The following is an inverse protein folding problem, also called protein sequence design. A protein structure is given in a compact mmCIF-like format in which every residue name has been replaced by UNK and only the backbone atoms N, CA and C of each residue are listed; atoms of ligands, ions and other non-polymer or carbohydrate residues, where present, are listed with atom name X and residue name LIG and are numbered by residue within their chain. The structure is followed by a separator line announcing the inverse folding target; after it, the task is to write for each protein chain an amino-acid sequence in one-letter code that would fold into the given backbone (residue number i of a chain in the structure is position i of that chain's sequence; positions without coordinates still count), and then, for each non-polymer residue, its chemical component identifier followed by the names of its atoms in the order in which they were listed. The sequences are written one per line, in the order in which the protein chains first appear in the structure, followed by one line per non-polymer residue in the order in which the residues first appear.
data_IF_788050059154
#
_entry.id   IF_788050059154
#
_cell.length_a   1.000
_cell.length_b   1.000
_cell.length_c   1.000
_cell.angle_alpha   90.00
_cell.angle_beta   90.00
_cell.angle_gamma   90.00
#
_symmetry.space_group_name_H-M   'P 1'
#
loop_
_entity.id
_entity.type
_entity.pdbx_description
1 polymer ?
#
# COMPACT_ATOMS: atom_id res chain seq x y z
N UNK A 1 45.57 19.28 -9.67
CA UNK A 1 44.37 19.81 -8.82
C UNK A 1 44.32 19.02 -7.92
N UNK A 2 45.00 19.15 -6.85
CA UNK A 2 44.72 18.65 -5.51
C UNK A 2 43.46 18.92 -4.78
N UNK A 3 42.62 18.09 -5.28
CA UNK A 3 41.61 17.61 -4.28
C UNK A 3 41.75 17.71 -2.81
N UNK A 4 41.63 18.65 -1.94
CA UNK A 4 41.89 18.58 -0.63
C UNK A 4 40.76 17.56 0.07
N UNK A 5 41.20 16.52 0.59
CA UNK A 5 40.05 15.47 1.20
C UNK A 5 39.23 15.97 1.97
N UNK A 6 38.08 16.52 1.95
CA UNK A 6 37.37 16.91 2.96
C UNK A 6 37.28 15.71 4.50
N UNK A 7 38.15 15.84 5.64
CA UNK A 7 37.55 14.90 6.02
C UNK A 7 36.77 15.61 7.52
N UNK A 8 35.56 14.78 7.14
CA UNK A 8 34.67 15.33 8.29
C UNK A 8 35.31 14.53 9.80
N UNK A 9 35.06 15.43 10.56
CA UNK A 9 35.27 15.32 12.27
C UNK A 9 34.11 13.84 12.48
N UNK A 10 34.65 12.72 12.82
CA UNK A 10 33.94 11.65 13.62
C UNK A 10 34.02 12.10 14.83
N UNK A 11 32.76 11.91 15.34
CA UNK A 11 32.95 11.28 17.35
C UNK A 11 31.24 10.41 16.81
N UNK A 12 31.77 10.15 18.26
CA UNK A 12 31.02 9.07 19.20
C UNK A 12 30.23 9.25 19.67
N UNK A 13 28.82 9.35 20.25
CA UNK A 13 27.70 9.66 20.57
C UNK A 13 26.99 8.47 21.60
N UNK A 14 27.05 8.16 22.39
CA UNK A 14 25.46 7.40 22.77
C UNK A 14 24.33 7.93 22.56
N UNK A 15 24.13 9.20 21.77
CA UNK A 15 22.65 9.19 21.47
C UNK A 15 22.06 8.10 20.48
N UNK A 16 20.52 8.43 20.24
CA UNK A 16 20.11 6.97 19.30
C UNK A 16 19.78 8.09 18.40
N UNK A 17 20.06 7.33 17.25
CA UNK A 17 20.38 7.98 15.98
C UNK A 17 19.51 7.09 14.76
N UNK A 18 18.88 7.84 13.67
CA UNK A 18 18.41 6.87 12.50
C UNK A 18 18.26 7.70 11.37
N UNK A 19 18.68 6.68 10.17
CA UNK A 19 18.88 6.91 9.09
C UNK A 19 17.48 7.73 8.71
N UNK A 20 16.49 7.72 8.89
CA UNK A 20 15.19 8.09 8.82
C UNK A 20 14.94 9.25 9.71
N UNK A 21 14.96 10.17 9.89
CA UNK A 21 14.57 11.11 10.33
C UNK A 21 13.92 12.32 10.17
N UNK A 22 13.77 12.24 8.96
CA UNK A 22 12.55 12.87 7.92
C UNK A 22 11.28 12.33 7.99
N UNK A 23 11.21 11.11 8.62
CA UNK A 23 10.03 10.67 9.19
C UNK A 23 9.23 11.28 10.10
N UNK A 24 9.72 12.34 11.27
CA UNK A 24 9.23 12.92 12.42
C UNK A 24 8.47 14.23 11.70
N UNK A 25 8.89 14.45 10.54
CA UNK A 25 7.46 15.38 9.78
C UNK A 25 6.43 14.36 9.21
N UNK A 26 6.47 13.35 9.14
CA UNK A 26 5.67 12.14 8.48
C UNK A 26 4.33 12.23 9.84
N UNK A 27 5.14 11.30 10.59
CA UNK A 27 4.42 11.61 11.81
C UNK A 27 3.54 12.68 12.53
N UNK A 28 3.82 13.81 12.42
CA UNK A 28 2.85 14.98 12.66
C UNK A 28 2.19 15.06 11.81
N UNK A 29 2.25 14.78 10.54
CA UNK A 29 1.21 14.91 9.18
C UNK A 29 -0.12 13.61 10.07
N UNK A 30 0.43 12.04 9.84
CA UNK A 30 -0.69 11.69 10.59
C UNK A 30 -0.99 11.85 11.59
N UNK A 31 -0.58 12.39 12.53
CA UNK A 31 -1.11 12.80 13.65
C UNK A 31 -2.27 13.96 13.26
N UNK A 32 -2.03 14.71 12.02
CA UNK A 32 -2.74 15.71 12.10
C UNK A 32 -3.99 15.30 11.44
N UNK A 33 -3.97 14.15 10.74
CA UNK A 33 -5.43 14.00 9.82
C UNK A 33 -6.09 13.00 10.70
N UNK A 34 -5.41 12.38 11.96
CA UNK A 34 -5.99 11.18 12.84
C UNK A 34 -6.29 9.96 12.17
N UNK A 35 -5.24 9.41 11.72
CA UNK A 35 -4.99 7.87 11.24
C UNK A 35 -4.52 7.14 11.85
N UNK A 36 -4.24 7.09 12.92
CA UNK A 36 -4.57 5.96 13.98
C UNK A 36 -5.61 5.87 14.54
N UNK A 37 -6.50 6.71 14.85
CA UNK A 37 -7.93 7.01 15.73
C UNK A 37 -8.93 6.25 14.60
N UNK A 38 -8.66 6.34 13.59
CA UNK A 38 -9.14 5.76 12.26
C UNK A 38 -8.82 4.44 12.03
N UNK A 39 -8.24 4.07 12.37
CA UNK A 39 -7.70 2.62 12.09
C UNK A 39 -7.68 1.65 13.40
N UNK A 40 -7.71 2.34 14.59
CA UNK A 40 -8.71 1.34 15.80
C UNK A 40 -10.40 1.87 15.65
N UNK A 41 -10.24 2.38 14.52
CA UNK A 41 -12.21 1.75 14.77
C UNK A 41 -12.66 0.91 13.41
N UNK A 42 -12.25 0.25 13.02
CA UNK A 42 -11.90 -0.95 11.64
C UNK A 42 -11.71 -1.70 12.80
N UNK A 43 -12.83 -2.80 11.99
CA UNK A 43 -12.71 -4.04 12.58
C UNK A 43 -11.57 -4.89 11.99
N UNK A 44 -10.73 -5.08 11.94
CA UNK A 44 -9.49 -5.47 11.81
C UNK A 44 -9.29 -6.63 12.45
N UNK A 45 -8.57 -8.26 11.73
CA UNK A 45 -8.49 -9.27 12.39
C UNK A 45 -7.83 -9.05 13.83
N UNK A 46 -8.06 -9.90 14.76
CA UNK A 46 -7.54 -9.20 15.76
C UNK A 46 -6.66 -10.64 16.22
N UNK A 47 -5.22 -10.21 17.11
CA UNK A 47 -4.13 -11.11 17.70
C UNK A 47 -4.77 -12.32 18.70
N UNK A 48 -4.26 -13.42 18.01
CA UNK A 48 -5.23 -15.04 18.68
C UNK A 48 -4.81 -15.02 19.99
N UNK A 49 -3.90 -13.90 20.78
CA UNK A 49 -3.93 -13.91 22.61
C UNK A 49 -3.77 -12.54 22.58
N UNK A 50 -4.16 -12.33 24.09
CA UNK A 50 -4.01 -10.56 24.92
C UNK A 50 -2.18 -10.34 24.75
N UNK A 51 -1.53 -10.88 24.52
CA UNK A 51 0.16 -10.65 24.25
C UNK A 51 0.44 -10.31 22.61
N UNK A 52 -0.79 -10.31 21.90
CA UNK A 52 -0.41 -9.66 20.19
C UNK A 52 -0.16 -8.24 20.21
N UNK A 53 0.38 -7.65 18.86
CA UNK A 53 0.20 -6.31 18.72
C UNK A 53 -1.00 -6.07 18.39
N UNK A 54 -1.63 -4.88 18.52
CA UNK A 54 -3.05 -4.47 18.06
C UNK A 54 -2.67 -4.23 16.70
N UNK A 55 -4.18 -4.62 16.06
CA UNK A 55 -4.45 -4.13 14.61
C UNK A 55 -3.50 -3.32 13.74
N UNK A 56 -3.97 -1.49 14.34
CA UNK A 56 -3.08 -1.01 13.94
C UNK A 56 -1.74 -0.23 14.29
N UNK A 57 -1.33 -1.42 15.39
CA UNK A 57 0.02 -1.30 15.14
C UNK A 57 0.96 -1.71 14.20
N UNK A 58 0.51 -2.85 13.81
CA UNK A 58 1.08 -4.17 12.96
C UNK A 58 0.80 -3.26 11.62
N UNK A 59 -0.63 -2.34 11.54
CA UNK A 59 -0.35 -1.84 9.79
C UNK A 59 0.46 -0.77 10.09
N UNK A 60 0.33 0.21 10.95
CA UNK A 60 1.42 1.34 11.38
C UNK A 60 3.03 0.75 10.61
N UNK A 61 3.05 -0.09 11.50
CA UNK A 61 4.72 -0.80 11.45
C UNK A 61 5.18 -1.32 9.79
N UNK A 62 3.98 -1.86 9.42
CA UNK A 62 3.82 -1.99 7.62
C UNK A 62 4.36 -0.71 7.02
N UNK A 63 3.43 -0.05 7.04
CA UNK A 63 3.61 1.28 6.08
C UNK A 63 5.02 1.66 6.67
N UNK A 64 5.48 1.88 7.61
CA UNK A 64 6.92 2.42 8.30
C UNK A 64 7.75 1.56 7.57
N UNK A 65 7.69 0.22 7.28
CA UNK A 65 8.52 -0.33 6.76
C UNK A 65 8.75 0.11 4.88
N UNK A 66 7.45 0.26 4.50
CA UNK A 66 7.18 0.60 3.24
C UNK A 66 8.06 2.19 2.81
N UNK A 67 7.38 3.12 3.68
CA UNK A 67 7.98 4.32 3.45
C UNK A 67 9.83 4.11 4.07
N UNK A 68 10.11 3.61 4.19
CA UNK A 68 11.81 3.11 4.57
C UNK A 68 12.54 2.81 3.22
N UNK A 69 11.74 2.22 2.14
CA UNK A 69 12.13 1.63 1.28
C UNK A 69 12.02 -0.12 1.12
N UNK A 70 10.49 -0.70 2.20
CA UNK A 70 10.99 -2.11 2.51
C UNK A 70 9.95 -2.37 0.81
N UNK A 71 10.03 -3.89 -0.17
CA UNK A 71 9.60 -4.44 -0.59
C UNK A 71 9.79 -5.85 -0.39
N UNK A 72 9.88 -6.14 0.76
CA UNK A 72 9.79 -7.28 1.15
C UNK A 72 9.66 -7.62 2.65
N UNK A 73 8.62 -8.33 3.40
CA UNK A 73 8.99 -8.60 4.60
C UNK A 73 10.45 -8.37 5.41
N UNK A 74 11.22 -9.00 5.25
CA UNK A 74 12.42 -9.13 5.47
C UNK A 74 12.77 -7.95 6.07
N UNK A 75 13.15 -6.90 4.98
CA UNK A 75 13.05 -5.32 5.34
C UNK A 75 12.89 -5.00 6.11
N UNK A 76 11.14 -5.32 6.54
CA UNK A 76 10.81 -4.60 7.80
C UNK A 76 11.72 -4.73 9.06
N UNK A 77 12.87 -5.67 9.14
CA UNK A 77 13.92 -5.95 9.77
C UNK A 77 15.00 -4.55 10.03
N UNK A 78 15.28 -3.89 9.35
CA UNK A 78 15.54 -2.89 9.09
C UNK A 78 15.57 -1.65 10.35
N UNK A 79 13.84 -1.65 10.20
CA UNK A 79 13.53 -0.47 10.59
C UNK A 79 13.19 -1.02 12.42
N UNK A 80 12.62 -2.57 12.67
CA UNK A 80 12.35 -3.01 13.99
C UNK A 80 13.36 -2.29 14.64
N UNK A 81 14.95 -2.49 14.90
CA UNK A 81 15.41 -2.04 15.68
C UNK A 81 15.78 -0.82 15.94
N UNK A 82 15.40 0.12 14.82
CA UNK A 82 15.21 1.55 15.19
C UNK A 82 14.92 2.05 16.15
N UNK A 83 15.59 2.38 17.54
CA UNK A 83 14.86 2.91 18.53
C UNK A 83 14.45 4.59 18.17
N UNK A 84 14.56 5.06 17.41
CA UNK A 84 14.14 6.39 17.05
C UNK A 84 13.18 6.44 16.62
N UNK A 85 12.73 5.20 15.73
CA UNK A 85 11.37 5.91 14.72
C UNK A 85 10.68 4.68 15.67
N UNK A 86 10.97 4.13 16.73
CA UNK A 86 9.47 3.42 17.77
C UNK A 86 9.62 4.54 18.65
N UNK A 87 10.22 5.31 18.97
CA UNK A 87 9.62 7.04 19.63
C UNK A 87 8.91 7.79 19.42
N UNK A 88 9.74 8.20 18.05
CA UNK A 88 8.62 8.62 16.84
C UNK A 88 7.17 8.38 16.71
N UNK A 89 6.87 6.79 16.72
CA UNK A 89 5.67 6.45 16.32
C UNK A 89 5.10 6.32 17.12
N UNK A 90 5.67 6.16 18.68
CA UNK A 90 4.92 5.71 19.41
C UNK A 90 4.64 4.02 20.18
N UNK A 91 5.90 3.07 19.50
CA UNK A 91 5.88 2.31 18.95
C UNK A 91 6.61 0.97 20.14
N UNK A 92 5.92 0.02 20.90
CA UNK A 92 7.10 -0.13 21.64
C UNK A 92 7.94 -1.07 21.09
N UNK A 93 7.59 -1.99 20.30
CA UNK A 93 8.56 -2.68 19.39
C UNK A 93 7.78 -3.41 18.56
N UNK A 94 8.36 -3.10 17.03
CA UNK A 94 7.85 -3.48 15.90
C UNK A 94 7.78 -4.45 15.57
N UNK A 95 6.48 -5.13 14.87
CA UNK A 95 6.23 -6.78 14.39
C UNK A 95 7.45 -7.40 13.41
N UNK A 96 7.80 -8.32 13.70
CA UNK A 96 8.54 -9.33 12.51
C UNK A 96 7.96 -9.49 11.34
N UNK A 97 8.60 -10.48 10.36
CA UNK A 97 7.94 -10.59 9.17
C UNK A 97 7.00 -11.52 8.92
N UNK A 98 7.35 -12.58 10.23
CA UNK A 98 6.15 -13.93 10.19
C UNK A 98 5.11 -13.19 10.94
N UNK A 99 4.85 -11.74 11.71
CA UNK A 99 3.73 -11.07 12.35
C UNK A 99 2.97 -10.95 11.26
N UNK A 100 3.88 -9.92 10.14
CA UNK A 100 2.68 -9.35 8.85
C UNK A 100 2.35 -10.41 8.06
N UNK A 101 2.59 -11.69 8.08
CA UNK A 101 2.73 -12.95 7.30
C UNK A 101 1.31 -13.13 7.55
N UNK A 102 1.52 -13.52 9.10
CA UNK A 102 0.37 -14.22 9.90
C UNK A 102 -1.18 -13.28 10.19
N UNK A 103 -1.22 -11.92 10.22
CA UNK A 103 -1.93 -10.60 9.96
C UNK A 103 -2.71 -10.73 8.49
N UNK A 104 -2.11 -10.65 7.75
CA UNK A 104 -2.23 -10.18 7.16
C UNK A 104 -3.34 -11.99 6.49
N UNK A 105 -2.59 -12.85 6.50
CA UNK A 105 -3.41 -14.12 6.09
C UNK A 105 -4.64 -14.69 6.74
N UNK A 106 -5.22 -13.64 7.99
CA UNK A 106 -6.38 -13.83 8.60
C UNK A 106 -7.43 -12.79 7.65
N UNK A 107 -7.37 -11.97 6.58
CA UNK A 107 -8.34 -11.63 5.62
C UNK A 107 -8.72 -12.83 4.91
N UNK A 108 -9.93 -12.40 5.03
CA UNK A 108 -10.53 -13.27 3.80
C UNK A 108 -11.03 -12.00 3.36
N UNK A 109 -11.87 -12.60 1.32
CA UNK A 109 -12.85 -11.74 1.01
C UNK A 109 -13.79 -10.95 1.18
N UNK A 110 -14.55 -11.39 1.99
CA UNK A 110 -15.68 -10.99 3.03
C UNK A 110 -15.58 -9.65 3.49
N UNK A 111 -13.88 -9.99 4.85
CA UNK A 111 -13.27 -9.17 5.35
C UNK A 111 -12.39 -8.02 4.88
N UNK A 112 -12.04 -8.33 3.72
CA UNK A 112 -11.96 -7.09 2.85
C UNK A 112 -12.67 -6.63 2.10
N UNK A 113 -13.93 -6.87 1.82
CA UNK A 113 -14.82 -6.10 1.08
C UNK A 113 -15.83 -5.24 2.05
N UNK A 114 -15.73 -5.42 3.45
CA UNK A 114 -16.18 -4.66 4.73
C UNK A 114 -15.36 -3.38 4.94
N UNK A 115 -13.77 -3.77 5.23
CA UNK A 115 -12.51 -3.04 5.77
C UNK A 115 -12.20 -2.00 5.22
N UNK A 116 -11.74 -1.95 3.72
CA UNK A 116 -10.56 -1.54 2.86
C UNK A 116 -11.91 -0.30 1.92
N UNK A 117 -13.04 -0.34 1.90
CA UNK A 117 -14.12 0.27 1.09
C UNK A 117 -14.14 1.74 2.11
N UNK A 118 -14.60 1.28 3.14
CA UNK A 118 -14.27 2.23 4.70
C UNK A 118 -13.35 2.85 4.69
N UNK A 119 -12.18 1.93 4.70
CA UNK A 119 -10.48 2.24 4.77
C UNK A 119 -10.08 3.86 3.92
N UNK A 120 -10.64 3.44 2.55
CA UNK A 120 -11.06 4.19 1.36
C UNK A 120 -11.36 5.48 1.70
N UNK A 121 -12.73 5.57 1.71
CA UNK A 121 -13.31 6.46 1.66
C UNK A 121 -12.88 7.81 2.85
N UNK A 122 -12.58 6.94 3.65
CA UNK A 122 -12.08 8.16 4.94
C UNK A 122 -10.34 8.69 4.28
N UNK A 123 -9.82 7.90 3.49
CA UNK A 123 -8.75 8.39 3.27
C UNK A 123 -9.09 9.96 2.18
N UNK A 124 -10.35 9.25 1.09
CA UNK A 124 -10.95 10.29 0.34
C UNK A 124 -11.31 11.46 0.79
N UNK A 125 -12.33 11.28 1.72
CA UNK A 125 -12.72 12.39 2.72
C UNK A 125 -11.43 13.49 2.87
N UNK A 126 -10.30 12.92 3.48
CA UNK A 126 -9.36 14.16 3.61
C UNK A 126 -8.74 14.85 2.28
N UNK A 127 -8.57 14.35 1.08
CA UNK A 127 -8.16 14.65 -0.26
C UNK A 127 -9.57 16.00 -0.25
N UNK A 128 -8.30 17.60 0.05
CA UNK A 128 -9.42 18.72 -0.59
C UNK A 128 -8.66 18.67 -1.97
N UNK A 129 -9.36 17.92 -3.24
CA UNK A 129 -9.14 17.92 -4.56
C UNK A 129 -10.81 18.43 -5.26
N UNK A 130 -10.67 18.77 -6.35
CA UNK A 130 -11.77 19.44 -7.03
C UNK A 130 -12.12 18.63 -7.66
N UNK A 131 -12.57 18.83 -9.11
CA UNK A 131 -12.75 17.88 -10.27
C UNK A 131 -11.40 16.98 -10.70
N UNK A 132 -11.44 15.60 -10.44
CA UNK A 132 -10.35 14.47 -10.61
C UNK A 132 -10.67 13.87 -12.03
N UNK A 133 -9.20 13.35 -12.32
CA UNK A 133 -9.40 12.66 -13.88
C UNK A 133 -9.00 11.21 -13.14
N UNK A 134 -9.69 10.24 -14.13
CA UNK A 134 -9.39 9.36 -13.37
C UNK A 134 -8.34 8.24 -14.41
N UNK A 135 -8.16 7.33 -14.04
CA UNK A 135 -6.99 6.19 -15.17
C UNK A 135 -7.01 5.09 -15.15
N UNK A 136 -7.55 4.67 -15.71
CA UNK A 136 -7.76 3.17 -15.61
C UNK A 136 -7.17 2.38 -16.32
N UNK A 137 -5.95 1.50 -15.61
CA UNK A 137 -4.95 0.88 -15.86
C UNK A 137 -4.68 -0.79 -16.12
N UNK A 138 -4.25 -1.67 -16.95
CA UNK A 138 -3.82 -2.89 -16.49
C UNK A 138 -2.23 -3.00 -16.78
N UNK A 139 -1.82 -3.79 -15.86
CA UNK A 139 -0.65 -4.38 -15.87
C UNK A 139 -0.34 -5.94 -15.62
N UNK A 140 0.87 -6.16 -16.58
CA UNK A 140 1.19 -7.75 -16.23
C UNK A 140 2.42 -7.72 -14.85
N UNK A 141 1.77 -8.68 -14.19
CA UNK A 141 3.04 -8.92 -12.64
C UNK A 141 3.29 -10.08 -12.63
N UNK A 142 4.36 -10.45 -13.02
CA UNK A 142 5.33 -11.93 -13.47
C UNK A 142 5.18 -12.40 -12.20
N UNK A 143 5.12 -13.87 -11.84
CA UNK A 143 5.73 -14.74 -10.06
C UNK A 143 6.22 -15.46 -10.64
N UNK A 144 7.12 -15.72 -9.60
CA UNK A 144 8.13 -17.16 -9.55
C UNK A 144 7.67 -17.84 -8.70
N UNK A 145 6.64 -18.25 -8.55
CA UNK A 145 6.59 -19.86 -7.42
C UNK A 145 4.93 -19.26 -7.94
N UNK A 146 4.01 -20.55 -7.03
CA UNK A 146 2.54 -20.79 -7.19
C UNK A 146 2.32 -19.98 -6.12
N UNK A 147 1.93 -18.36 -6.65
CA UNK A 147 1.45 -17.58 -5.69
C UNK A 147 -0.45 -17.44 -5.86
N UNK A 148 -1.20 -17.44 -5.07
CA UNK A 148 -2.91 -18.10 -5.12
C UNK A 148 -3.13 -16.66 -5.88
N UNK A 149 -3.90 -17.31 -6.42
CA UNK A 149 -4.69 -16.67 -7.66
C UNK A 149 -4.00 -16.38 -9.15
N UNK A 150 -2.50 -16.32 -9.14
CA UNK A 150 -1.53 -16.74 -10.05
C UNK A 150 -2.14 -17.73 -11.42
N UNK A 151 -2.00 -17.30 -12.69
CA UNK A 151 -1.96 -17.96 -13.77
C UNK A 151 -1.05 -18.14 -14.94
N UNK A 152 -0.56 -18.81 -16.12
CA UNK A 152 -0.45 -18.90 -17.04
C UNK A 152 -1.32 -17.94 -17.75
N UNK A 153 -1.27 -17.17 -18.58
CA UNK A 153 -1.25 -16.23 -19.45
C UNK A 153 -0.53 -15.24 -20.37
N UNK A 154 -1.47 -14.32 -20.92
CA UNK A 154 0.05 -13.53 -21.90
C UNK A 154 0.89 -12.89 -21.42
N UNK A 155 1.85 -12.61 -21.05
CA UNK A 155 2.62 -12.30 -20.48
C UNK A 155 4.06 -11.94 -21.44
N UNK A 156 4.08 -10.89 -21.27
CA UNK A 156 4.88 -10.17 -23.12
C UNK A 156 6.91 -10.01 -21.96
N UNK A 157 6.71 -10.18 -21.03
CA UNK A 157 8.31 -9.88 -20.32
C UNK A 157 8.74 -11.45 -20.06
N UNK A 158 7.79 -12.69 -19.96
CA UNK A 158 8.26 -13.25 -19.28
C UNK A 158 7.18 -14.40 -19.85
N UNK A 159 7.24 -14.87 -21.01
CA UNK A 159 6.56 -16.23 -21.54
C UNK A 159 6.37 -17.23 -20.88
N UNK A 160 5.44 -18.19 -20.79
CA UNK A 160 5.09 -19.10 -19.61
C UNK A 160 5.19 -18.84 -18.61
N UNK A 161 5.32 -17.83 -17.92
CA UNK A 161 5.12 -17.82 -16.34
C UNK A 161 4.30 -17.68 -16.30
N UNK A 162 3.65 -17.51 -14.61
CA UNK A 162 3.10 -17.05 -13.96
C UNK A 162 2.41 -16.13 -13.78
N UNK A 163 1.44 -15.58 -13.82
CA UNK A 163 1.13 -13.68 -13.50
C UNK A 163 -0.10 -13.33 -12.92
N UNK A 164 -0.19 -12.48 -12.81
CA UNK A 164 -1.38 -11.48 -12.47
C UNK A 164 -1.65 -10.60 -13.65
N UNK A 165 -3.14 -10.66 -13.35
CA UNK A 165 -3.40 -9.31 -14.29
C UNK A 165 -4.20 -8.65 -13.70
N UNK A 166 -3.75 -7.18 -12.72
CA UNK A 166 -4.69 -6.46 -12.01
C UNK A 166 -5.20 -5.36 -12.93
N UNK A 167 -6.11 -5.01 -12.55
CA UNK A 167 -7.25 -3.78 -13.16
C UNK A 167 -6.42 -2.76 -12.00
N UNK A 168 -6.00 -1.64 -12.83
CA UNK A 168 -5.82 -0.42 -11.07
C UNK A 168 -6.50 1.07 -11.74
N UNK A 169 -7.28 1.78 -11.02
CA UNK A 169 -7.68 3.32 -11.01
C UNK A 169 -6.88 4.17 -10.61
N UNK A 170 -6.23 5.23 -10.70
CA UNK A 170 -5.61 6.03 -9.93
C UNK A 170 -6.33 7.10 -10.01
N UNK A 171 -6.69 7.88 -9.17
CA UNK A 171 -6.43 9.71 -9.23
C UNK A 171 -5.24 10.42 -9.91
N UNK A 172 -5.53 10.88 -11.38
CA UNK A 172 -4.19 11.38 -12.08
C UNK A 172 -3.43 12.74 -11.42
N UNK A 173 -4.31 13.32 -10.47
CA UNK A 173 -3.65 14.51 -9.94
C UNK A 173 -2.65 13.96 -8.66
N UNK A 174 -3.19 13.19 -7.63
CA UNK A 174 -2.41 12.72 -6.81
C UNK A 174 -1.52 11.28 -7.19
N UNK A 175 -2.20 10.48 -7.70
CA UNK A 175 -1.55 9.31 -8.20
C UNK A 175 -1.70 8.34 -7.25
N UNK A 176 -2.64 8.89 -6.89
CA UNK A 176 -3.40 7.46 -5.56
C UNK A 176 -4.16 6.17 -6.08
N UNK A 177 -4.14 5.61 -5.84
CA UNK A 177 -5.08 4.39 -6.41
C UNK A 177 -6.38 4.17 -5.89
N UNK A 178 -6.95 4.38 -6.67
CA UNK A 178 -8.79 4.81 -5.97
C UNK A 178 -9.13 3.27 -6.07
N UNK A 179 -9.01 2.32 -6.86
CA UNK A 179 -9.24 1.30 -6.87
C UNK A 179 -8.23 0.11 -6.89
N UNK A 180 -8.43 -1.39 -6.86
CA UNK A 180 -7.75 -2.79 -7.18
C UNK A 180 -8.23 -3.83 -7.18
N UNK A 181 -8.20 -4.49 -8.72
CA UNK A 181 -8.43 -6.00 -8.74
C UNK A 181 -7.78 -6.66 -9.20
N UNK A 182 -6.80 -7.60 -8.25
CA UNK A 182 -6.30 -8.33 -8.51
C UNK A 182 -6.69 -9.86 -9.10
N UNK A 183 -6.20 -9.94 -10.56
CA UNK A 183 -7.21 -11.18 -11.24
C UNK A 183 -5.86 -11.62 -11.87
N UNK A 184 -6.02 -13.18 -11.98
CA UNK A 184 -5.28 -14.22 -12.77
C UNK A 184 -4.90 -13.47 -14.06
N UNK A 185 -3.10 -14.08 -14.41
CA UNK A 185 -2.51 -13.80 -15.37
C UNK A 185 -3.29 -14.52 -16.77
N UNK A 186 -3.92 -15.16 -17.21
CA UNK A 186 -5.18 -15.80 -17.93
C UNK A 186 -6.19 -14.73 -18.08
N UNK A 187 -6.35 -13.89 -17.64
CA UNK A 187 -7.78 -12.69 -18.00
C UNK A 187 -7.21 -11.69 -18.62
N UNK A 188 -7.96 -11.55 -19.72
CA UNK A 188 -7.74 -10.76 -20.70
C UNK A 188 -8.22 -8.70 -20.09
N UNK A 189 -7.52 -7.77 -20.50
CA UNK A 189 -7.34 -6.79 -20.08
C UNK A 189 -8.79 -5.99 -19.63
N UNK A 190 -9.48 -6.30 -20.79
CA UNK A 190 -11.36 -6.10 -21.18
C UNK A 190 -11.84 -6.66 -19.91
N UNK A 191 -11.51 -7.83 -19.93
CA UNK A 191 -12.67 -9.08 -18.72
C UNK A 191 -12.92 -7.95 -17.96
N UNK A 192 -14.29 -8.11 -17.01
CA UNK A 192 -14.75 -7.54 -15.85
C UNK A 192 -14.36 -5.79 -16.19
N UNK A 193 -14.49 -4.81 -16.80
CA UNK A 193 -13.86 -3.71 -16.76
C UNK A 193 -15.02 -2.96 -16.59
N UNK A 194 -16.34 -3.01 -16.88
CA UNK A 194 -17.26 -2.67 -16.86
C UNK A 194 -17.97 -2.22 -15.34
N UNK A 195 -17.85 -3.49 -14.60
CA UNK A 195 -17.78 -3.76 -13.54
C UNK A 195 -16.72 -2.87 -12.49
N UNK A 196 -15.95 -3.58 -12.63
CA UNK A 196 -14.49 -2.41 -12.25
C UNK A 196 -14.76 -0.86 -11.96
N UNK A 197 -15.27 -0.82 -13.06
CA UNK A 197 -15.36 0.76 -13.45
C UNK A 197 -16.65 1.47 -12.49
N UNK A 198 -17.69 0.51 -12.51
CA UNK A 198 -18.80 1.31 -11.82
C UNK A 198 -18.34 0.46 -10.55
N UNK A 199 -17.43 0.24 -9.73
CA UNK A 199 -17.44 -0.43 -8.48
C UNK A 199 -16.51 0.95 -8.05
N UNK A 200 -15.50 1.47 -9.20
CA UNK A 200 -14.79 2.54 -8.97
C UNK A 200 -15.49 3.91 -8.59
N UNK A 201 -16.64 4.08 -9.56
CA UNK A 201 -17.25 5.47 -9.14
C UNK A 201 -18.45 5.24 -8.31
N UNK A 202 -18.82 4.05 -7.63
CA UNK A 202 -20.22 3.99 -6.78
C UNK A 202 -19.59 3.64 -5.45
N UNK A 203 -18.51 3.29 -5.63
CA UNK A 203 -17.92 2.78 -4.02
C UNK A 203 -16.67 3.77 -4.06
N UNK A 204 -15.90 3.84 -4.57
CA UNK A 204 -14.36 4.32 -4.20
C UNK A 204 -14.16 5.76 -4.42
N UNK A 205 -15.32 6.29 -5.47
CA UNK A 205 -15.38 7.81 -5.54
C UNK A 205 -16.33 8.56 -5.94
N UNK A 206 -17.37 7.97 -4.67
CA UNK A 206 -19.23 8.72 -4.74
C UNK A 206 -18.94 10.18 -4.15
N UNK A 207 -17.76 10.34 -3.46
CA UNK A 207 -17.89 11.98 -2.59
C UNK A 207 -16.95 12.58 -3.81
N UNK A 208 -16.50 12.17 -4.82
CA UNK A 208 -16.16 12.71 -5.39
C UNK A 208 -16.29 13.19 -6.72
N UNK A 209 -16.05 14.87 -7.48
CA UNK A 209 -16.68 15.42 -9.00
C UNK A 209 -15.67 14.45 -10.10
N UNK A 210 -16.22 13.35 -10.76
CA UNK A 210 -15.19 12.66 -11.73
C UNK A 210 -15.45 13.74 -12.86
N UNK A 211 -14.41 14.68 -13.23
CA UNK A 211 -14.20 15.34 -14.36
C UNK A 211 -13.93 14.58 -15.97
N UNK A 212 -13.06 13.99 -16.08
CA UNK A 212 -12.41 13.05 -17.00
C UNK A 212 -11.69 11.55 -16.65
N UNK A 213 -12.63 10.54 -17.63
CA UNK A 213 -12.41 9.23 -17.19
C UNK A 213 -11.11 9.55 -18.80
N UNK A 214 -9.90 8.47 -18.42
CA UNK A 214 -9.00 7.85 -19.72
C UNK A 214 -8.93 6.46 -19.26
N UNK A 215 -8.49 6.00 -20.16
CA UNK A 215 -8.47 4.53 -20.47
C UNK A 215 -6.85 4.15 -21.26
N UNK A 216 -6.25 3.28 -21.05
CA UNK A 216 -5.09 2.68 -21.88
C UNK A 216 -5.67 1.47 -22.45
N UNK A 217 -4.67 1.86 -23.81
CA UNK A 217 -5.37 0.41 -25.06
C UNK A 217 -5.72 -0.39 -25.07
N UNK A 218 -5.71 -1.07 -23.68
CA UNK A 218 -5.96 -2.53 -23.15
C UNK A 218 -7.34 -2.63 -22.90
N UNK A 219 -8.47 -1.69 -22.81
CA UNK A 219 -9.59 -1.57 -22.24
C UNK A 219 -11.16 -1.19 -23.05
N UNK A 220 -10.25 -1.36 -24.78
CA UNK A 220 -11.17 -0.79 -25.64
C UNK A 220 -12.07 -1.60 -25.30
N UNK A 221 -13.59 -1.73 -25.14
CA UNK A 221 -14.92 -2.26 -25.52
C UNK A 221 -15.11 -2.72 -26.82
N UNK A 222 -15.31 -3.99 -27.25
CA UNK A 222 -15.98 -4.10 -28.53
C UNK A 222 -17.31 -3.60 -28.69
N UNK A 223 -17.77 -3.16 -29.31
CA UNK A 223 -19.54 -2.79 -29.57
C UNK A 223 -19.57 -3.54 -30.25
#
# INVERSE_FOLDING_TARGET
MNTKMVTLPIEYSDKNVTAHGGLSLLKRFIDKIGIIEALDGFDFPKPGSNRGYDPSEIILSFWLGIWTGASRYIHSDWVRYDKVLQEIFGLKLMPSQSTYSRFLNKFSQKKNNEIFPSLQDWFFQKLDIGKITVDFDSMVITRYGDQEGSAKGYNPNKKGRNSHHPLLAFISQTRIVANAWLRPGNTAASSNCVEFMKETFNQCLSSKDVGLVRETKGFTLKR
#
